data_IF_578327706122
#
_entry.id   IF_578327706122
#
_cell.length_a   1.000
_cell.length_b   1.000
_cell.length_c   1.000
_cell.angle_alpha   90.00
_cell.angle_beta   90.00
_cell.angle_gamma   90.00
#
_symmetry.space_group_name_H-M   'P 1'
#
loop_
_entity.id
_entity.type
_entity.pdbx_description
1 polymer ?
#
# COMPACT_ATOMS: atom_id res chain seq x y z
N UNK A 1 -12.19 -3.40 6.83
CA UNK A 1 -12.58 -1.65 6.74
C UNK A 1 -11.15 -0.92 7.13
N UNK A 2 -11.25 0.26 6.95
CA UNK A 2 -10.12 1.60 6.70
C UNK A 2 -9.00 1.79 8.04
N UNK A 3 -8.83 0.21 8.34
CA UNK A 3 -8.07 -0.09 9.89
C UNK A 3 -6.51 -0.49 9.21
N UNK A 4 -6.67 -0.74 7.92
CA UNK A 4 -5.49 -1.70 7.24
C UNK A 4 -3.86 -0.72 7.64
N UNK A 5 -3.67 0.56 7.63
CA UNK A 5 -3.08 1.60 7.73
C UNK A 5 -2.72 1.35 9.36
N UNK A 6 -3.16 1.02 9.86
CA UNK A 6 -2.71 0.32 11.82
C UNK A 6 -2.35 -1.09 12.08
N UNK A 7 -2.48 -2.01 11.18
CA UNK A 7 -1.75 -3.20 11.27
C UNK A 7 -0.06 -2.97 11.21
N UNK A 8 0.70 -1.86 10.66
CA UNK A 8 1.72 -2.02 10.73
C UNK A 8 2.63 -1.76 12.11
N UNK A 9 1.40 -1.14 12.89
CA UNK A 9 1.75 -1.28 14.50
C UNK A 9 2.09 -2.18 15.31
N UNK A 10 0.90 -3.12 14.55
CA UNK A 10 1.24 -4.29 15.68
C UNK A 10 2.62 -5.34 15.06
N UNK A 11 3.06 -5.03 14.05
CA UNK A 11 4.53 -5.56 13.54
C UNK A 11 5.57 -4.98 13.84
N UNK A 12 5.40 -3.42 14.89
CA UNK A 12 6.91 -2.70 14.99
C UNK A 12 7.37 -3.78 16.62
N UNK A 13 6.67 -4.02 17.40
CA UNK A 13 7.56 -4.36 18.44
C UNK A 13 8.84 -5.91 17.56
N UNK A 14 8.31 -6.40 17.02
CA UNK A 14 8.96 -7.59 16.33
C UNK A 14 9.86 -7.12 15.36
N UNK A 15 10.35 -5.68 14.77
CA UNK A 15 11.26 -5.05 14.64
C UNK A 15 12.26 -4.16 15.64
N UNK A 16 11.24 -4.27 16.81
CA UNK A 16 12.72 -3.92 17.73
C UNK A 16 13.38 -4.78 18.44
N UNK A 17 12.64 -6.12 18.46
CA UNK A 17 13.41 -7.94 18.89
C UNK A 17 14.09 -7.84 17.49
N UNK A 18 14.16 -7.78 16.38
CA UNK A 18 15.24 -8.32 15.38
C UNK A 18 15.50 -7.19 14.76
N UNK A 19 16.40 -5.86 14.49
CA UNK A 19 16.15 -4.86 13.79
C UNK A 19 16.94 -5.08 12.57
N UNK A 20 18.31 -6.01 12.70
CA UNK A 20 18.95 -5.86 11.76
C UNK A 20 18.39 -6.81 10.73
N UNK A 21 17.80 -7.70 11.13
CA UNK A 21 17.48 -8.86 10.56
C UNK A 21 15.86 -8.90 9.76
N UNK A 22 15.12 -7.97 10.22
CA UNK A 22 13.57 -7.99 9.91
C UNK A 22 13.77 -6.25 9.13
N UNK A 23 13.07 -6.34 7.62
CA UNK A 23 13.01 -5.43 6.96
C UNK A 23 11.84 -4.58 6.58
N UNK A 24 11.37 -3.36 7.25
CA UNK A 24 10.45 -2.60 7.98
C UNK A 24 9.13 -2.65 7.49
N UNK A 25 9.88 -2.14 5.46
CA UNK A 25 9.10 -2.15 4.27
C UNK A 25 8.19 -3.83 3.96
N UNK A 26 8.92 -4.75 4.61
CA UNK A 26 8.00 -5.81 4.98
C UNK A 26 7.37 -6.26 5.67
N UNK A 27 7.89 -6.05 6.54
CA UNK A 27 6.96 -6.05 7.73
C UNK A 27 5.42 -5.36 7.67
N UNK A 28 5.68 -3.78 7.22
CA UNK A 28 4.62 -2.83 6.81
C UNK A 28 3.91 -3.39 5.90
N UNK A 29 4.15 -3.60 4.74
CA UNK A 29 3.37 -4.43 3.54
C UNK A 29 3.06 -5.81 4.00
N UNK A 30 3.38 -6.55 4.75
CA UNK A 30 3.13 -7.92 4.96
C UNK A 30 1.98 -7.68 6.37
N UNK A 31 1.81 -7.15 6.70
CA UNK A 31 0.92 -6.07 8.11
C UNK A 31 -0.42 -5.82 7.38
N UNK A 32 -0.54 -5.47 6.50
CA UNK A 32 -1.43 -4.87 5.09
C UNK A 32 -1.68 -5.90 4.42
N UNK A 33 -0.67 -6.75 3.71
CA UNK A 33 -0.99 -7.46 2.73
C UNK A 33 -2.35 -8.09 2.53
N UNK A 34 -3.11 -8.77 3.00
CA UNK A 34 -4.17 -9.47 3.21
C UNK A 34 -5.77 -8.25 2.80
N UNK A 35 -5.60 -7.18 3.38
CA UNK A 35 -6.08 -6.04 2.52
C UNK A 35 -6.04 -5.16 1.71
N UNK A 36 -4.74 -6.10 0.64
CA UNK A 36 -4.29 -5.40 -0.73
C UNK A 36 -5.80 -6.05 -2.00
N UNK A 37 -6.33 -6.92 -1.67
CA UNK A 37 -7.26 -7.11 -2.89
C UNK A 37 -8.53 -5.97 -2.44
N UNK A 38 -8.73 -5.35 -1.64
CA UNK A 38 -9.59 -4.25 -1.14
C UNK A 38 -8.82 -3.06 -1.78
N UNK A 39 -7.94 -2.23 -2.21
CA UNK A 39 -7.19 -1.66 -2.85
C UNK A 39 -7.32 -2.20 -4.19
N UNK A 40 -7.02 -2.96 -4.65
CA UNK A 40 -7.04 -3.53 -5.89
C UNK A 40 -8.09 -3.56 -6.90
N UNK A 41 -9.26 -3.84 -5.84
CA UNK A 41 -10.48 -4.21 -6.65
C UNK A 41 -11.25 -2.55 -6.15
N UNK A 42 -10.75 -1.59 -5.77
CA UNK A 42 -11.05 -0.27 -5.04
C UNK A 42 -12.62 -0.05 -4.47
N UNK A 43 -13.02 -1.30 -3.90
CA UNK A 43 -13.51 -1.89 -2.85
C UNK A 43 -13.82 -3.06 -1.78
N UNK A 44 -14.60 -3.12 -1.06
CA UNK A 44 -14.65 -4.50 -0.03
C UNK A 44 -14.55 -5.74 -1.05
N UNK A 45 -13.70 -6.14 -1.06
CA UNK A 45 -12.98 -7.17 -2.46
C UNK A 45 -12.51 -8.02 -1.33
N UNK A 46 -12.96 -9.45 -1.18
CA UNK A 46 -11.95 -10.60 -0.31
C UNK A 46 -11.96 -12.35 -1.56
N UNK A 47 -10.93 -12.60 -1.93
CA UNK A 47 -11.11 -13.97 -2.26
C UNK A 47 -10.22 -14.52 -1.73
N UNK A 48 -9.16 -15.22 -1.51
CA UNK A 48 -7.90 -15.84 -0.58
C UNK A 48 -6.95 -15.57 -0.40
N UNK A 49 -7.35 -13.83 -0.35
CA UNK A 49 -5.94 -13.03 0.64
C UNK A 49 -5.63 -13.23 2.13
N UNK A 50 -6.54 -14.15 2.64
CA UNK A 50 -6.39 -14.24 3.91
C UNK A 50 -5.82 -15.98 4.29
N UNK A 51 -5.67 -16.43 3.18
CA UNK A 51 -4.79 -17.82 3.17
C UNK A 51 -3.65 -17.62 2.60
N UNK A 52 -2.83 -18.56 3.21
CA UNK A 52 -1.20 -19.11 3.15
C UNK A 52 -1.01 -18.97 1.02
N UNK A 53 -1.83 -19.75 0.55
CA UNK A 53 -2.26 -19.63 -1.03
C UNK A 53 -1.85 -18.31 -1.44
N UNK A 54 -3.13 -17.02 -0.85
CA UNK A 54 -3.35 -15.98 -1.13
C UNK A 54 -1.71 -15.33 -0.95
N UNK A 55 -1.54 -15.62 -0.10
CA UNK A 55 0.26 -14.99 0.60
C UNK A 55 1.03 -15.23 -0.90
N UNK A 56 1.52 -15.96 -1.05
CA UNK A 56 1.74 -16.29 -2.76
C UNK A 56 1.63 -16.11 -4.05
N UNK A 57 0.09 -16.22 -4.25
CA UNK A 57 -0.48 -16.11 -5.62
C UNK A 57 -0.77 -14.34 -5.29
N UNK A 58 -0.87 -14.05 -4.31
CA UNK A 58 -1.76 -13.04 -4.71
C UNK A 58 -0.47 -11.26 -3.59
N UNK A 59 -0.28 -11.31 -2.69
CA UNK A 59 0.74 -10.48 -1.67
C UNK A 59 2.10 -10.63 -1.71
N UNK A 60 2.84 -11.48 -2.34
CA UNK A 60 3.93 -11.87 -2.91
C UNK A 60 4.65 -11.12 -4.68
N UNK A 61 3.75 -11.07 -5.47
CA UNK A 61 3.98 -9.92 -6.49
C UNK A 61 3.42 -8.74 -6.23
N UNK A 62 2.37 -8.06 -5.49
CA UNK A 62 1.64 -7.37 -5.40
C UNK A 62 2.65 -6.33 -4.28
N UNK A 63 2.73 -6.60 -3.26
CA UNK A 63 3.89 -6.19 -2.54
C UNK A 63 5.29 -6.05 -2.70
N UNK A 64 5.60 -7.26 -3.48
CA UNK A 64 7.51 -6.89 -4.73
C UNK A 64 7.25 -5.78 -4.97
N UNK A 65 5.92 -5.22 -6.19
CA UNK A 65 5.82 -4.13 -6.99
C UNK A 65 5.61 -2.84 -5.92
N UNK A 66 4.70 -3.60 -4.86
CA UNK A 66 4.51 -2.03 -4.08
C UNK A 66 5.80 -1.19 -3.42
N UNK A 67 6.87 -2.42 -2.72
CA UNK A 67 8.00 -2.34 -2.36
C UNK A 67 8.97 -0.77 -3.28
N UNK A 68 8.68 -1.58 -4.21
CA UNK A 68 9.61 -1.48 -5.96
C UNK A 68 9.37 0.46 -5.73
N UNK A 69 7.86 0.39 -6.34
CA UNK A 69 7.16 1.87 -6.23
C UNK A 69 7.21 2.73 -5.37
N UNK A 70 6.91 2.24 -4.23
CA UNK A 70 7.41 2.87 -2.71
C UNK A 70 8.76 3.38 -2.65
N UNK A 71 9.34 2.44 -2.93
CA UNK A 71 11.34 2.75 -2.67
C UNK A 71 11.67 4.18 -3.89
N UNK A 72 11.35 3.77 -5.36
CA UNK A 72 11.77 4.86 -6.31
C UNK A 72 10.85 5.79 -6.92
N UNK A 73 9.11 5.45 -6.68
CA UNK A 73 8.64 6.74 -7.10
C UNK A 73 7.90 7.32 -5.99
N UNK A 74 7.36 6.52 -5.34
CA UNK A 74 6.65 7.54 -3.94
C UNK A 74 7.59 8.28 -2.76
N UNK A 75 8.39 7.82 -2.26
CA UNK A 75 8.85 8.33 -1.65
C UNK A 75 10.45 9.53 -1.98
N UNK A 76 11.10 9.59 -2.93
CA UNK A 76 11.69 10.40 -3.56
C UNK A 76 10.78 11.69 -3.60
N UNK A 77 9.76 11.49 -4.33
CA UNK A 77 8.59 12.68 -4.50
C UNK A 77 7.28 13.18 -3.14
N UNK A 78 7.59 12.42 -2.49
CA UNK A 78 6.73 12.97 -1.29
C UNK A 78 7.01 14.40 -0.69
N UNK A 79 7.79 15.01 -0.79
CA UNK A 79 8.20 16.58 -0.62
C UNK A 79 7.37 17.31 -1.53
N UNK A 80 7.17 16.50 -2.75
CA UNK A 80 6.30 17.47 -3.52
C UNK A 80 5.28 17.39 -3.66
N UNK A 81 4.38 16.78 -2.86
CA UNK A 81 3.15 16.65 -2.29
C UNK A 81 2.85 17.47 -0.96
N UNK A 82 3.74 17.44 -0.08
CA UNK A 82 3.78 17.85 1.29
C UNK A 82 3.76 19.55 1.20
N UNK A 83 3.00 20.11 2.23
CA UNK A 83 3.14 21.58 2.05
C UNK A 83 4.88 21.81 2.57
N UNK A 84 5.10 22.87 2.47
CA UNK A 84 6.46 23.33 3.40
C UNK A 84 6.39 23.81 4.58
N UNK A 85 4.84 24.37 4.64
CA UNK A 85 4.91 24.43 6.39
C UNK A 85 5.17 23.44 7.03
N UNK A 86 5.76 24.44 8.44
CA UNK A 86 6.01 23.25 9.56
C UNK A 86 7.38 22.48 9.04
N UNK A 87 7.87 22.80 7.57
CA UNK A 87 9.44 22.12 6.88
C UNK A 87 8.44 20.49 6.91
N UNK A 88 7.29 20.16 7.09
CA UNK A 88 7.01 18.94 6.40
C UNK A 88 7.60 18.49 5.10
N UNK A 89 8.24 19.08 3.65
CA UNK A 89 8.36 18.57 2.86
C UNK A 89 9.78 18.60 2.92
N UNK A 90 11.02 18.93 3.68
CA UNK A 90 11.83 18.87 3.67
C UNK A 90 12.34 17.68 5.15
N UNK A 91 11.32 17.55 6.18
CA UNK A 91 10.96 16.34 6.56
C UNK A 91 10.60 15.02 5.83
N UNK A 92 9.79 15.01 4.80
CA UNK A 92 10.09 13.83 3.99
C UNK A 92 11.72 13.68 3.06
N UNK A 93 12.13 14.46 2.56
CA UNK A 93 13.26 14.67 1.98
C UNK A 93 14.19 13.23 2.90
N UNK A 94 14.39 13.64 3.87
CA UNK A 94 14.85 12.45 5.06
C UNK A 94 14.14 11.13 5.15
N UNK A 95 13.21 10.88 4.39
CA UNK A 95 12.36 9.70 4.28
C UNK A 95 13.07 8.74 3.21
N UNK A 96 13.25 7.41 3.69
CA UNK A 96 14.11 6.24 2.54
C UNK A 96 13.72 5.16 2.81
N UNK A 97 13.88 4.29 1.97
CA UNK A 97 13.62 3.01 2.68
C UNK A 97 15.07 2.36 1.95
N UNK A 98 15.45 0.96 2.99
CA UNK A 98 16.48 0.18 2.67
C UNK A 98 16.24 -0.50 1.03
N UNK A 99 17.24 0.01 0.00
CA UNK A 99 16.98 -0.67 -0.95
C UNK A 99 16.81 -2.25 -1.59
N UNK A 100 16.19 -2.76 -2.05
CA UNK A 100 16.27 -4.25 -2.46
C UNK A 100 16.60 -4.67 -3.68
N UNK A 101 18.60 -4.86 -3.48
CA UNK A 101 19.31 -4.72 -4.74
C UNK A 101 19.92 -6.25 -4.72
N UNK A 102 20.30 -6.63 -3.98
CA UNK A 102 20.95 -8.65 -3.12
C UNK A 102 20.00 -9.61 -3.17
N UNK A 103 19.73 -10.60 -3.69
CA UNK A 103 19.17 -12.29 -2.98
C UNK A 103 18.69 -12.08 -1.79
N UNK A 104 20.33 -11.30 -0.76
CA UNK A 104 19.61 -11.35 0.69
C UNK A 104 18.74 -10.54 1.31
N UNK A 105 19.28 -8.93 -0.12
CA UNK A 105 17.77 -8.09 0.63
C UNK A 105 16.15 -8.57 0.18
N UNK A 106 16.00 -9.06 -0.99
CA UNK A 106 14.50 -9.54 -1.34
C UNK A 106 14.66 -10.94 -0.06
N UNK A 107 15.21 -11.98 0.39
CA UNK A 107 14.83 -12.74 1.15
C UNK A 107 14.55 -12.40 2.83
N UNK A 108 15.21 -11.31 2.83
CA UNK A 108 15.03 -10.37 4.38
C UNK A 108 13.37 -9.87 4.09
N UNK A 109 13.71 -9.23 2.92
CA UNK A 109 12.16 -8.63 2.74
C UNK A 109 11.01 -9.72 2.75
N UNK A 110 11.00 -10.39 1.74
CA UNK A 110 10.00 -11.92 1.85
C UNK A 110 10.08 -12.41 3.17
N UNK A 111 11.09 -12.96 4.30
CA UNK A 111 10.89 -13.55 5.55
C UNK A 111 10.25 -12.09 6.21
N UNK A 112 10.16 -11.06 5.81
CA UNK A 112 9.56 -10.03 7.10
C UNK A 112 7.99 -9.55 6.45
N UNK A 113 7.83 -9.86 5.27
CA UNK A 113 6.43 -9.78 4.63
C UNK A 113 5.60 -11.12 5.14
N UNK A 114 6.43 -11.79 4.89
CA UNK A 114 5.54 -13.01 5.81
C UNK A 114 4.80 -12.94 6.66
N UNK A 115 5.97 -12.11 8.07
CA UNK A 115 6.09 -12.08 9.53
C UNK A 115 4.98 -11.40 9.69
N UNK A 116 4.71 -10.10 8.79
CA UNK A 116 4.16 -8.62 8.77
C UNK A 116 2.21 -9.70 8.30
N UNK A 117 2.62 -10.48 7.43
CA UNK A 117 0.79 -11.07 7.14
C UNK A 117 0.33 -12.31 8.47
N UNK A 118 1.29 -12.70 8.89
CA UNK A 118 1.30 -13.39 10.16
C UNK A 118 0.58 -12.11 11.64
N UNK A 119 1.12 -11.24 11.57
CA UNK A 119 0.76 -10.69 12.42
C UNK A 119 -0.75 -10.01 12.03
N UNK A 120 -1.05 -9.39 10.90
CA UNK A 120 -2.36 -9.20 10.79
C UNK A 120 -3.20 -10.60 10.02
N UNK A 121 -2.66 -11.61 10.43
CA UNK A 121 -4.10 -12.55 10.50
C UNK A 121 -4.69 -12.84 12.21
N UNK A 122 -3.33 -12.68 12.75
CA UNK A 122 -3.27 -13.23 14.21
C UNK A 122 -4.04 -11.85 14.45
N UNK A 123 -3.85 -10.53 14.39
CA UNK A 123 -4.97 -9.14 14.71
C UNK A 123 -6.17 -9.78 14.50
N UNK A 124 -6.58 -10.04 13.06
CA UNK A 124 -8.19 -10.24 12.54
C UNK A 124 -8.71 -11.34 13.40
N UNK A 125 -7.85 -12.26 13.66
CA UNK A 125 -8.37 -13.61 14.43
C UNK A 125 -9.17 -13.16 15.68
N UNK A 126 -8.74 -11.91 16.24
CA UNK A 126 -9.76 -11.26 17.67
C UNK A 126 -10.36 -11.04 17.39
N UNK A 127 -10.74 -10.14 16.17
CA UNK A 127 -11.93 -8.60 15.57
C UNK A 127 -12.57 -9.03 14.43
N UNK A 128 -13.02 -9.81 14.20
CA UNK A 128 -13.92 -10.75 13.18
C UNK A 128 -14.51 -11.88 13.61
N UNK A 129 -15.91 -12.25 12.99
CA UNK A 129 -16.47 -13.00 13.20
C UNK A 129 -15.70 -14.65 13.03
N UNK A 130 -16.33 -15.41 12.55
CA UNK A 130 -16.00 -16.81 12.10
C UNK A 130 -14.84 -16.95 12.22
N UNK A 131 -13.40 -16.72 12.90
CA UNK A 131 -12.28 -16.99 13.10
C UNK A 131 -11.63 -17.17 13.69
N UNK A 132 -10.22 -18.73 14.00
CA UNK A 132 -10.25 -19.65 15.09
C UNK A 132 -10.16 -18.99 16.59
N UNK A 133 -10.12 -17.62 16.55
CA UNK A 133 -10.61 -17.26 17.97
C UNK A 133 -11.74 -17.15 18.44
N UNK A 134 -12.60 -16.21 17.53
CA UNK A 134 -14.42 -16.37 17.95
C UNK A 134 -14.46 -17.53 17.96
N UNK A 135 -14.49 -18.37 17.07
CA UNK A 135 -15.19 -19.98 17.89
C UNK A 135 -14.59 -20.45 18.41
N UNK A 136 -13.59 -19.72 19.24
CA UNK A 136 -12.69 -20.74 20.40
C UNK A 136 -13.27 -20.30 21.61
N UNK A 137 -13.58 -18.79 21.83
CA UNK A 137 -13.72 -17.86 22.72
C UNK A 137 -14.99 -17.60 22.92
N UNK A 138 -15.86 -17.92 23.32
CA UNK A 138 -17.43 -17.25 23.60
C UNK A 138 -17.46 -16.29 24.27
N UNK A 139 -16.35 -15.70 25.00
CA UNK A 139 -16.50 -14.39 25.71
C UNK A 139 -16.48 -12.77 24.33
N UNK A 140 -15.86 -13.55 23.37
CA UNK A 140 -15.89 -12.63 22.20
C UNK A 140 -17.04 -12.05 21.63
N UNK A 141 -17.92 -12.93 21.68
CA UNK A 141 -19.21 -12.96 21.33
C UNK A 141 -20.19 -11.89 22.73
N UNK A 142 -19.64 -11.84 23.27
CA UNK A 142 -20.62 -10.98 24.46
C UNK A 142 -20.91 -10.02 24.03
N UNK A 143 -21.89 -9.06 24.62
CA UNK A 143 -21.96 -7.42 24.07
C UNK A 143 -20.48 -6.55 24.83
N UNK A 144 -20.10 -5.64 23.60
CA UNK A 144 -19.47 -4.71 23.75
C UNK A 144 -19.56 -3.80 24.26
N UNK A 145 -18.87 -2.49 23.29
CA UNK A 145 -19.42 -1.31 23.24
C UNK A 145 -20.59 -0.81 22.59
N UNK A 146 -21.26 -0.30 22.65
CA UNK A 146 -22.97 -0.07 22.38
C UNK A 146 -23.61 -1.69 21.81
N UNK A 147 -24.21 -0.93 20.35
CA UNK A 147 -24.47 -2.36 19.57
C UNK A 147 -23.55 -3.66 18.83
N UNK A 148 -22.11 -3.43 19.35
CA UNK A 148 -21.13 -3.90 18.71
C UNK A 148 -21.26 -4.98 19.82
N UNK A 149 -20.78 -6.60 19.48
CA UNK A 149 -19.75 -7.61 20.41
C UNK A 149 -18.37 -7.29 20.65
N UNK A 150 -17.68 -7.93 21.49
CA UNK A 150 -16.36 -7.23 21.59
C UNK A 150 -15.22 -7.47 20.93
N UNK A 151 -15.69 -8.66 20.02
CA UNK A 151 -14.71 -9.02 18.43
C UNK A 151 -14.94 -7.20 17.97
N UNK A 152 -15.84 -6.51 17.16
CA UNK A 152 -16.41 -5.74 17.03
C UNK A 152 -15.47 -4.32 17.37
N UNK A 153 -16.12 -4.23 19.09
CA UNK A 153 -15.55 -3.49 19.48
C UNK A 153 -14.25 -3.59 19.58
N UNK A 154 -12.83 -4.56 19.51
CA UNK A 154 -11.73 -4.79 19.84
C UNK A 154 -11.24 -4.57 18.09
N UNK A 155 -12.29 -4.62 17.19
CA UNK A 155 -11.92 -3.98 15.51
C UNK A 155 -11.60 -2.47 15.83
N UNK A 156 -12.05 -2.09 16.21
CA UNK A 156 -12.54 -0.58 16.47
C UNK A 156 -11.36 0.04 17.36
N UNK A 157 -11.06 -0.03 18.76
CA UNK A 157 -10.65 -0.08 19.58
C UNK A 157 -9.15 -0.20 19.24
N UNK A 158 -8.84 -1.47 18.79
CA UNK A 158 -7.14 -1.96 17.79
C UNK A 158 -6.74 -0.56 16.81
N UNK A 159 -7.76 -0.36 16.35
CA UNK A 159 -7.28 0.29 14.87
C UNK A 159 -7.22 1.61 15.01
N UNK A 160 -8.10 2.01 16.18
CA UNK A 160 -7.75 3.69 16.64
C UNK A 160 -6.17 3.69 17.22
N UNK A 161 -6.16 2.71 18.22
CA UNK A 161 -5.10 2.84 18.78
C UNK A 161 -4.00 2.85 17.95
N UNK A 162 -3.66 1.74 16.81
CA UNK A 162 -2.53 1.41 16.05
C UNK A 162 -2.26 2.87 15.18
N UNK A 163 -3.42 3.74 14.64
CA UNK A 163 -3.38 4.47 14.03
C UNK A 163 -2.84 5.76 14.76
N UNK A 164 -3.78 5.86 15.95
CA UNK A 164 -2.76 7.06 17.11
C UNK A 164 -1.74 7.13 16.70
N UNK A 165 -1.24 5.66 17.32
CA UNK A 165 0.55 5.18 17.97
C UNK A 165 1.36 5.67 16.83
N UNK A 166 0.86 5.34 15.24
CA UNK A 166 1.90 5.42 14.28
C UNK A 166 1.57 6.82 14.26
N UNK A 167 0.71 7.72 14.01
CA UNK A 167 0.64 9.31 13.86
C UNK A 167 1.46 10.01 15.46
N UNK A 168 1.06 9.77 15.73
CA UNK A 168 2.15 9.83 17.23
C UNK A 168 3.66 9.71 17.05
N UNK A 169 3.82 8.68 16.63
CA UNK A 169 5.13 8.12 16.29
C UNK A 169 5.92 9.09 14.92
N UNK A 170 5.33 9.65 13.94
CA UNK A 170 5.64 10.66 13.03
C UNK A 170 5.57 11.89 13.79
N UNK A 171 4.58 12.20 14.01
CA UNK A 171 4.55 13.70 15.09
C UNK A 171 6.23 13.41 15.39
N UNK A 172 6.54 12.67 16.68
CA UNK A 172 7.81 13.13 17.59
C UNK A 172 8.93 12.57 16.91
N UNK A 173 8.97 12.04 15.32
CA UNK A 173 9.85 12.05 14.59
C UNK A 173 9.93 13.60 14.15
N UNK A 174 9.09 14.12 13.56
CA UNK A 174 8.57 15.30 13.17
C UNK A 174 9.00 16.77 13.83
N UNK A 175 8.76 16.93 14.85
CA UNK A 175 8.98 17.82 16.21
C UNK A 175 10.41 17.30 16.46
N UNK A 176 11.08 16.32 16.34
CA UNK A 176 12.44 16.08 16.46
C UNK A 176 13.41 16.90 15.50
N UNK A 177 13.04 16.23 14.67
CA UNK A 177 14.00 17.02 13.35
C UNK A 177 13.44 18.89 13.10
N UNK A 178 12.26 19.03 13.70
CA UNK A 178 12.14 20.41 13.36
C UNK A 178 13.09 21.28 15.03
N UNK A 179 13.07 20.75 16.02
CA UNK A 179 14.41 21.47 17.10
C UNK A 179 15.32 21.29 16.59
N UNK A 180 16.13 19.72 15.66
CA UNK A 180 17.82 20.19 15.16
C UNK A 180 17.70 21.06 13.83
N UNK A 181 16.43 21.55 13.60
CA UNK A 181 16.84 22.76 12.09
C UNK A 181 16.61 23.70 12.54
N UNK A 182 16.05 24.34 14.23
CA UNK A 182 15.73 25.46 14.66
C UNK A 182 17.16 26.97 14.31
N UNK A 183 18.18 26.32 13.50
CA UNK A 183 19.73 27.59 13.15
C UNK A 183 19.56 26.77 11.38
N UNK A 184 19.09 26.58 10.70
CA UNK A 184 19.03 26.37 9.20
C UNK A 184 18.02 27.27 8.19
N UNK A 185 18.41 27.49 7.10
CA UNK A 185 17.49 28.06 5.96
C UNK A 185 16.16 27.11 6.00
N UNK A 186 15.49 28.42 6.10
CA UNK A 186 13.75 27.98 5.72
C UNK A 186 13.04 27.81 4.38
N UNK A 187 13.90 27.91 3.61
CA UNK A 187 13.78 27.33 1.98
C UNK A 187 12.74 26.19 1.95
N UNK A 188 11.62 25.98 0.92
CA UNK A 188 10.82 24.77 0.56
C UNK A 188 11.87 23.73 -0.16
N UNK A 189 11.65 22.38 0.26
CA UNK A 189 12.42 21.70 -0.24
C UNK A 189 12.37 21.53 -1.98
N UNK A 190 11.24 22.33 -2.51
CA UNK A 190 11.31 22.17 -4.18
C UNK A 190 10.63 23.66 -4.49
N UNK A 191 10.68 24.32 -5.31
CA UNK A 191 10.20 25.22 -5.81
C UNK A 191 8.70 25.23 -6.00
N UNK A 192 7.46 26.02 -5.61
CA UNK A 192 6.21 26.21 -5.50
C UNK A 192 5.73 25.84 -6.72
N UNK A 193 5.77 26.42 -7.80
CA UNK A 193 5.41 25.79 -8.77
C UNK A 193 6.03 24.15 -9.37
N UNK A 194 6.68 23.52 -8.94
CA UNK A 194 7.10 22.69 -9.41
C UNK A 194 6.26 21.50 -8.97
N UNK A 195 5.71 21.92 -7.13
CA UNK A 195 4.93 21.42 -6.52
C UNK A 195 3.65 21.23 -6.44
N UNK A 196 3.08 22.69 -7.29
CA UNK A 196 1.76 22.98 -7.71
C UNK A 196 1.52 22.12 -9.14
N UNK A 197 2.44 22.00 -10.21
CA UNK A 197 2.29 20.89 -11.51
C UNK A 197 2.34 19.54 -11.12
N UNK A 198 3.14 19.48 -10.16
CA UNK A 198 3.20 17.65 -9.73
C UNK A 198 1.55 17.15 -8.80
N UNK A 199 1.27 18.06 -8.01
CA UNK A 199 0.24 18.02 -7.17
C UNK A 199 -1.09 18.01 -8.14
N UNK A 200 -1.20 18.49 -9.15
CA UNK A 200 -2.05 19.06 -10.46
C UNK A 200 -2.17 17.93 -11.27
N UNK A 201 -1.09 16.89 -11.82
CA UNK A 201 -0.91 16.28 -12.48
C UNK A 201 -1.72 14.24 -11.31
N UNK A 202 -1.21 14.73 -10.30
CA UNK A 202 -1.56 13.72 -9.26
C UNK A 202 -3.59 13.97 -9.20
N UNK A 203 -3.71 14.97 -9.32
CA UNK A 203 -4.95 15.21 -9.11
C UNK A 203 -5.54 15.34 -10.46
N UNK A 204 -5.49 15.43 -11.38
CA UNK A 204 -5.78 14.62 -12.60
C UNK A 204 -6.12 13.32 -12.89
N UNK A 205 -4.86 12.73 -12.59
CA UNK A 205 -5.08 11.36 -13.14
C UNK A 205 -5.74 10.68 -12.33
N UNK A 206 -5.69 11.04 -10.44
CA UNK A 206 -7.13 10.47 -9.17
C UNK A 206 -8.05 10.70 -9.84
N UNK A 207 -8.68 11.71 -10.87
CA UNK A 207 -10.22 12.19 -11.09
C UNK A 207 -10.89 11.17 -12.26
N UNK A 208 -9.48 10.91 -12.92
CA UNK A 208 -9.53 9.59 -14.11
C UNK A 208 -10.07 8.53 -13.88
N UNK A 209 -9.24 8.39 -13.02
CA UNK A 209 -8.85 6.30 -12.18
C UNK A 209 -10.28 6.30 -11.50
N UNK A 210 -10.69 7.81 -10.52
CA UNK A 210 -12.22 7.34 -10.55
C UNK A 210 -12.96 7.23 -11.24
N UNK A 211 -13.50 8.49 -11.73
CA UNK A 211 -14.34 8.32 -13.00
C UNK A 211 -14.20 7.19 -13.62
N UNK A 212 -13.23 6.16 -14.34
CA UNK A 212 -12.94 5.13 -14.62
C UNK A 212 -13.99 3.96 -13.89
N UNK A 213 -13.32 3.79 -12.39
CA UNK A 213 -14.08 2.85 -11.57
C UNK A 213 -15.39 3.52 -11.69
N UNK A 214 -16.12 4.56 -11.41
CA UNK A 214 -17.05 4.76 -11.62
C UNK A 214 -18.40 4.43 -12.77
N UNK A 215 -17.58 4.26 -13.75
CA UNK A 215 -18.15 3.86 -15.11
C UNK A 215 -17.78 2.17 -15.42
N UNK A 216 -16.92 1.65 -15.07
CA UNK A 216 -16.64 0.37 -15.30
C UNK A 216 -17.02 -0.73 -14.78
N UNK A 217 -16.85 0.12 -13.05
CA UNK A 217 -17.30 -0.95 -12.29
C UNK A 217 -17.87 -0.09 -10.88
N UNK A 218 -18.62 0.22 -10.67
CA UNK A 218 -19.63 1.14 -9.95
C UNK A 218 -19.47 0.53 -8.80
N UNK A 219 -18.74 1.11 -7.73
CA UNK A 219 -18.51 0.89 -6.13
C UNK A 219 -20.07 0.56 -5.49
N UNK A 220 -20.36 -0.31 -5.38
CA UNK A 220 -21.36 -1.04 -5.11
C UNK A 220 -21.57 -0.72 -3.34
N UNK A 221 -20.68 -0.29 -2.82
CA UNK A 221 -20.53 0.12 -1.09
C UNK A 221 -19.70 1.42 -0.65
N UNK A 222 -20.73 2.18 0.11
CA UNK A 222 -19.92 3.42 0.69
C UNK A 222 -18.84 3.54 1.17
N UNK A 223 -18.26 2.62 1.98
CA UNK A 223 -16.82 2.38 2.15
C UNK A 223 -15.75 2.16 1.08
N UNK A 224 -16.24 1.82 -0.48
CA UNK A 224 -15.57 1.28 -1.53
C UNK A 224 -15.59 2.97 -2.01
N UNK A 225 -17.00 3.53 -2.33
CA UNK A 225 -16.54 4.77 -2.90
C UNK A 225 -16.31 5.85 -2.30
N UNK A 226 -15.85 5.70 -0.95
CA UNK A 226 -15.54 7.63 0.00
C UNK A 226 -14.33 6.90 0.17
N UNK A 227 -13.77 5.64 0.40
CA UNK A 227 -12.02 5.50 1.25
C UNK A 227 -11.72 4.93 -0.02
N UNK A 228 -11.99 3.91 0.06
CA UNK A 228 -10.79 2.61 -1.26
C UNK A 228 -10.71 2.99 -2.23
N UNK A 229 -11.33 3.31 -3.25
CA UNK A 229 -11.55 3.97 -4.59
C UNK A 229 -10.57 5.13 -4.46
N UNK A 230 -10.92 6.22 -3.68
CA UNK A 230 -10.24 7.58 -3.61
C UNK A 230 -8.64 6.76 -3.00
N UNK A 231 -8.32 6.62 -2.17
CA UNK A 231 -7.41 6.32 -1.79
C UNK A 231 -6.23 5.27 -2.92
N UNK A 232 -7.01 4.42 -3.80
CA UNK A 232 -6.14 3.76 -4.55
C UNK A 232 -6.14 4.71 -5.74
N UNK A 233 -6.69 5.57 -6.37
CA UNK A 233 -6.60 6.67 -7.41
C UNK A 233 -6.20 7.62 -7.10
N UNK A 234 -5.49 8.11 -6.01
CA UNK A 234 -4.80 8.89 -5.20
C UNK A 234 -3.09 8.51 -5.29
N UNK A 235 -3.00 6.78 -4.98
CA UNK A 235 -1.60 6.38 -4.83
C UNK A 235 -1.46 6.04 -6.19
N UNK A 236 -2.23 5.76 -7.23
CA UNK A 236 -2.32 5.63 -9.09
C UNK A 236 -1.74 6.56 -9.73
N UNK A 237 -2.20 8.28 -8.98
CA UNK A 237 -2.24 9.44 -9.51
C UNK A 237 -0.91 9.91 -9.20
N UNK A 238 -0.74 9.58 -7.77
CA UNK A 238 1.09 9.49 -7.26
C UNK A 238 2.17 9.07 -8.03
N UNK A 239 1.83 7.92 -8.10
CA UNK A 239 2.40 6.92 -9.18
C UNK A 239 2.53 7.79 -10.96
N UNK A 240 1.61 7.97 -11.26
CA UNK A 240 1.99 8.52 -12.74
C UNK A 240 2.21 10.10 -12.62
N UNK A 241 2.63 10.50 -12.06
CA UNK A 241 3.03 12.14 -11.14
C UNK A 241 4.18 11.83 -11.24
N UNK A 242 4.85 10.80 -9.95
CA UNK A 242 6.18 10.63 -10.01
C UNK A 242 6.80 10.39 -11.53
N UNK A 243 6.48 9.77 -12.56
CA UNK A 243 6.83 8.80 -13.21
C UNK A 243 6.78 9.67 -14.83
N UNK A 244 6.23 10.58 -14.50
CA UNK A 244 6.20 11.60 -15.79
C UNK A 244 7.33 12.54 -15.64
N UNK A 245 7.62 12.86 -14.54
CA UNK A 245 9.27 13.64 -14.65
C UNK A 245 9.67 12.43 -15.19
N UNK A 246 10.29 11.22 -14.97
CA UNK A 246 11.35 10.75 -15.19
C UNK A 246 10.82 10.17 -16.81
N UNK A 247 9.64 9.71 -17.15
CA UNK A 247 9.28 9.12 -18.31
C UNK A 247 7.92 9.33 -18.71
N UNK A 248 7.57 10.64 -19.29
CA UNK A 248 6.18 10.81 -19.35
C UNK A 248 5.32 9.65 -20.31
N UNK A 249 6.48 9.63 -21.70
CA UNK A 249 5.64 8.28 -22.43
C UNK A 249 4.70 7.22 -21.79
N UNK A 250 6.05 6.78 -21.01
CA UNK A 250 5.80 5.60 -19.91
C UNK A 250 4.49 5.56 -18.94
N UNK A 251 4.93 6.94 -18.42
CA UNK A 251 3.63 7.30 -17.52
C UNK A 251 2.35 6.93 -17.95
N UNK A 252 1.92 7.54 -19.15
CA UNK A 252 0.48 7.13 -19.59
C UNK A 252 0.26 6.00 -20.29
N UNK A 253 1.40 5.30 -20.68
CA UNK A 253 0.92 4.04 -21.13
C UNK A 253 0.93 3.00 -19.78
N UNK A 254 1.24 3.23 -18.80
CA UNK A 254 0.76 2.64 -17.62
C UNK A 254 -0.13 2.71 -16.98
N UNK A 255 -0.57 4.20 -17.36
CA UNK A 255 -2.17 4.70 -16.55
C UNK A 255 -3.15 3.78 -17.89
N UNK A 256 -3.11 3.64 -18.85
CA UNK A 256 -3.69 3.00 -19.93
C UNK A 256 -3.51 2.08 -19.63
N UNK A 257 -2.52 1.30 -19.58
CA UNK A 257 -2.38 -0.38 -18.99
C UNK A 257 -3.32 -0.73 -17.60
N UNK A 258 -3.07 -0.02 -15.92
CA UNK A 258 -3.81 -0.36 -15.93
C UNK A 258 -5.66 -0.36 -15.69
N UNK A 259 -6.14 1.10 -16.73
CA UNK A 259 -7.55 0.96 -16.81
C UNK A 259 -8.02 -0.58 -17.49
N UNK A 260 -7.31 -0.42 -18.67
CA UNK A 260 -7.31 -1.75 -19.40
C UNK A 260 -7.20 -3.16 -18.73
N UNK A 261 -6.48 -3.08 -17.65
CA UNK A 261 -7.00 -4.57 -16.75
C UNK A 261 -7.99 -4.25 -15.96
N UNK A 262 -8.35 -3.68 -15.37
CA UNK A 262 -9.64 -3.37 -14.74
C UNK A 262 -11.12 -3.26 -15.47
N UNK A 263 -10.78 -2.75 -16.77
CA UNK A 263 -12.14 -2.62 -17.89
C UNK A 263 -11.81 -4.38 -17.96
N UNK A 264 -10.90 -5.08 -18.62
CA UNK A 264 -10.52 -6.52 -18.60
C UNK A 264 -11.31 -7.38 -17.69
N UNK A 265 -10.89 -7.48 -16.49
CA UNK A 265 -11.37 -8.05 -15.17
C UNK A 265 -12.67 -8.15 -15.30
N UNK A 266 -13.80 -6.81 -15.22
CA UNK A 266 -14.78 -7.04 -15.06
C UNK A 266 -15.72 -7.15 -16.19
N UNK A 267 -15.13 -7.09 -17.38
CA UNK A 267 -16.19 -7.96 -18.25
C UNK A 267 -15.51 -9.20 -18.20
N UNK A 268 -14.44 -9.85 -17.90
CA UNK A 268 -14.06 -11.22 -17.73
C UNK A 268 -15.31 -11.92 -16.48
N UNK A 269 -15.45 -10.94 -15.63
CA UNK A 269 -16.62 -11.20 -14.15
C UNK A 269 -17.99 -11.11 -14.83
N UNK A 270 -18.80 -10.58 -15.82
CA UNK A 270 -19.40 -10.62 -16.47
C UNK A 270 -20.23 -11.52 -17.61
N UNK A 271 -18.78 -12.00 -17.88
CA UNK A 271 -18.83 -13.03 -19.04
C UNK A 271 -18.86 -14.46 -18.61
N UNK A 272 -17.90 -14.79 -18.16
CA UNK A 272 -17.22 -16.22 -17.58
C UNK A 272 -18.19 -16.72 -16.89
N UNK A 273 -19.16 -16.18 -15.97
CA UNK A 273 -20.30 -17.14 -15.10
C UNK A 273 -20.78 -17.94 -15.88
N UNK A 274 -21.70 -16.77 -17.29
CA UNK A 274 -22.37 -17.19 -18.11
C UNK A 274 -22.15 -18.41 -18.92
N UNK A 275 -20.65 -18.23 -19.43
CA UNK A 275 -20.09 -19.34 -20.46
C UNK A 275 -20.12 -20.47 -19.71
N UNK A 276 -19.23 -20.59 -18.32
CA UNK A 276 -18.95 -21.68 -17.61
C UNK A 276 -20.30 -22.01 -16.86
N UNK A 277 -21.31 -21.97 -16.83
CA UNK A 277 -22.59 -22.49 -16.45
C UNK A 277 -23.35 -23.29 -17.40
N UNK A 278 -23.20 -22.66 -19.16
CA UNK A 278 -23.04 -23.66 -19.95
C UNK A 278 -22.57 -25.01 -20.24
N UNK A 279 -21.00 -24.40 -19.94
CA UNK A 279 -20.01 -25.72 -20.22
C UNK A 279 -19.67 -26.55 -19.10
N UNK A 280 -19.86 -26.39 -17.79
CA UNK A 280 -19.60 -27.30 -16.80
C UNK A 280 -20.28 -27.23 -15.46
N UNK A 281 -21.84 -26.89 -16.11
CA UNK A 281 -22.60 -26.79 -14.75
C UNK A 281 -22.23 -26.08 -13.41
N UNK A 282 -21.72 -25.27 -13.74
CA UNK A 282 -21.05 -23.71 -12.97
C UNK A 282 -20.06 -24.17 -12.06
N UNK A 283 -19.47 -25.34 -12.12
CA UNK A 283 -18.44 -26.14 -10.79
C UNK A 283 -17.15 -25.60 -11.56
N UNK A 284 -16.76 -25.06 -12.40
CA UNK A 284 -15.51 -24.57 -12.79
C UNK A 284 -15.84 -22.55 -12.47
N UNK A 285 -16.94 -22.13 -11.90
CA UNK A 285 -17.17 -20.72 -12.03
C UNK A 285 -16.44 -19.80 -11.16
N UNK A 286 -16.65 -20.86 -9.37
CA UNK A 286 -15.56 -19.52 -8.86
C UNK A 286 -14.10 -19.86 -8.70
N UNK A 287 -13.39 -21.02 -8.87
CA UNK A 287 -11.65 -21.41 -9.37
C UNK A 287 -11.73 -20.43 -10.63
N UNK A 288 -12.29 -20.53 -11.35
CA UNK A 288 -11.86 -19.39 -13.03
C UNK A 288 -11.75 -17.75 -12.29
N UNK A 289 -13.04 -18.04 -11.82
CA UNK A 289 -12.81 -15.92 -11.40
C UNK A 289 -11.92 -15.60 -10.50
N UNK A 290 -11.74 -16.68 -9.92
CA UNK A 290 -10.51 -16.00 -8.51
C UNK A 290 -8.82 -16.20 -9.31
N UNK A 291 -9.36 -17.96 -10.42
CA UNK A 291 -7.99 -17.67 -11.25
C UNK A 291 -7.51 -16.48 -11.94
N UNK A 292 -8.46 -15.68 -13.02
CA UNK A 292 -8.54 -14.45 -13.53
C UNK A 292 -8.46 -13.11 -12.71
N UNK A 293 -9.20 -13.28 -11.53
CA UNK A 293 -8.58 -12.31 -10.92
C UNK A 293 -7.03 -12.00 -9.89
N UNK A 294 -6.61 -13.47 -9.60
CA UNK A 294 -5.01 -13.48 -9.45
C UNK A 294 -4.34 -12.76 -10.58
N UNK A 295 -4.56 -13.59 -11.96
CA UNK A 295 -3.84 -13.08 -13.20
C UNK A 295 -3.90 -11.26 -13.41
N UNK A 296 -5.05 -10.60 -13.18
CA UNK A 296 -5.00 -8.90 -13.05
C UNK A 296 -4.43 -8.31 -11.97
N UNK A 297 -4.28 -9.07 -10.78
CA UNK A 297 -2.99 -8.76 -9.97
C UNK A 297 -1.77 -8.79 -10.27
N UNK A 298 -1.55 -9.88 -11.23
CA UNK A 298 -0.28 -9.92 -11.82
C UNK A 298 0.23 -8.63 -12.92
N UNK A 299 -0.92 -8.69 -13.79
CA UNK A 299 -0.92 -7.48 -14.29
C UNK A 299 -0.44 -5.70 -13.69
N UNK A 300 -1.00 -5.71 -12.90
CA UNK A 300 -1.23 -4.92 -11.87
C UNK A 300 0.07 -4.83 -11.26
N UNK A 301 0.81 -5.63 -10.88
CA UNK A 301 2.26 -5.68 -10.28
C UNK A 301 3.43 -5.72 -11.38
N UNK A 302 2.90 -6.38 -12.79
CA UNK A 302 4.25 -6.09 -13.03
C UNK A 302 4.29 -4.70 -13.89
N UNK A 303 3.03 -4.30 -14.15
CA UNK A 303 2.90 -2.76 -14.23
C UNK A 303 3.54 -1.46 -13.61
N UNK A 304 3.19 -2.14 -12.37
CA UNK A 304 3.82 -1.08 -11.09
C UNK A 304 5.60 -1.00 -11.46
N UNK A 305 6.14 -2.77 -11.26
CA UNK A 305 7.31 -2.93 -11.19
C UNK A 305 7.96 -2.50 -12.47
N UNK A 306 6.95 -2.79 -13.81
CA UNK A 306 7.65 -1.47 -15.08
C UNK A 306 8.01 0.02 -14.77
N UNK A 307 7.00 0.47 -14.00
CA UNK A 307 7.07 1.67 -13.81
C UNK A 307 8.51 2.10 -12.87
N UNK A 308 8.31 1.35 -12.13
CA UNK A 308 9.30 1.29 -10.74
C UNK A 308 11.04 1.27 -11.50
N UNK A 309 10.73 0.30 -12.30
CA UNK A 309 12.10 0.28 -13.38
C UNK A 309 12.44 0.97 -13.94
N UNK A 310 11.37 2.18 -14.95
CA UNK A 310 11.70 2.74 -15.92
C UNK A 310 11.96 4.21 -15.17
N UNK A 311 12.15 4.36 -13.88
CA UNK A 311 12.42 5.49 -13.16
C UNK A 311 14.06 5.51 -13.27
N UNK A 312 14.53 4.28 -13.42
CA UNK A 312 16.57 4.08 -13.11
C UNK A 312 17.05 4.08 -14.36
N UNK A 313 16.93 5.54 -14.53
CA UNK A 313 17.98 6.29 -15.34
C UNK A 313 18.29 7.97 -15.22
N UNK A 314 18.94 8.24 -14.76
CA UNK A 314 20.45 8.40 -15.38
C UNK A 314 21.22 8.59 -14.15
N UNK A 315 22.58 8.11 -14.26
CA UNK A 315 23.58 8.75 -13.51
C UNK A 315 23.83 9.63 -12.72
N UNK A 316 24.35 10.25 -11.77
CA UNK A 316 24.82 11.80 -11.70
C UNK A 316 25.56 11.96 -12.62
N UNK A 317 25.48 12.75 -13.44
CA UNK A 317 27.00 13.47 -13.73
C UNK A 317 27.85 13.58 -12.45
N UNK A 318 29.31 13.86 -12.81
CA UNK A 318 30.34 13.87 -11.77
C UNK A 318 30.63 14.82 -10.93
N UNK A 319 29.24 15.09 -10.39
CA UNK A 319 29.47 16.39 -8.90
C UNK A 319 29.55 15.37 -7.85
N UNK A 320 30.66 15.54 -7.35
CA UNK A 320 30.60 15.41 -5.82
C UNK A 320 30.03 15.48 -4.80
N UNK A 321 29.39 14.88 -4.16
CA UNK A 321 29.31 14.43 -3.04
C UNK A 321 29.08 13.23 -2.53
N UNK A 322 29.88 12.64 -1.46
CA UNK A 322 30.12 11.77 -0.82
C UNK A 322 28.72 11.11 -0.28
N UNK A 323 28.18 10.08 -0.24
CA UNK A 323 27.03 9.60 -0.13
C UNK A 323 27.54 9.36 1.79
N UNK A 324 27.14 10.39 2.71
CA UNK A 324 26.85 9.86 4.14
C UNK A 324 26.58 7.88 4.70
N UNK A 325 26.96 7.66 4.89
CA UNK A 325 26.45 6.56 5.72
C UNK A 325 25.07 6.18 6.28
N UNK A 326 23.99 5.87 5.67
CA UNK A 326 22.68 5.72 5.40
C UNK A 326 22.90 5.22 7.19
N UNK A 327 22.40 6.11 7.79
CA UNK A 327 21.81 5.82 9.47
C UNK A 327 20.56 4.52 8.90
N UNK A 328 20.03 3.53 9.55
CA UNK A 328 19.44 2.86 9.97
C UNK A 328 18.02 3.55 10.16
N UNK A 329 16.87 3.65 9.84
CA UNK A 329 15.96 3.97 10.59
C UNK A 329 15.48 3.80 11.91
N UNK A 330 15.97 2.82 12.43
CA UNK A 330 15.83 2.34 14.02
C UNK A 330 17.30 2.49 14.87
N UNK A 331 18.30 3.11 14.13
CA UNK A 331 19.41 3.11 15.18
C UNK A 331 19.30 4.83 16.10
N UNK A 332 18.67 4.83 16.76
CA UNK A 332 18.70 5.98 17.88
C UNK A 332 17.71 5.34 18.38
N UNK A 333 18.07 5.32 19.80
CA UNK A 333 17.60 4.76 21.17
C UNK A 333 16.61 5.25 21.49
#
# INVERSE_FOLDING_TARGET
MPHTFAHPFFAAPLKRLMPHTLRTSGLVLGSMAPDFEYFAAMEPYRTIGHTFAGFFFIHLPLCSAAALVMGRLLLPTLPLLLPSCGGLDRFAERLSMRPLRTAGDWLAFIASLFIGFLTHLFMDGWTHGHTVFTNRFAWLHAPGIGRFVVYESLQFVLSALGAAAIALYVFLRWRAFRSAESGGSRSPAHPPADKRRFRLIAAVVMAVVLAAKVVIDPPVNLPGAINVAPFTALVTGWMIAALTRHRPGAAWTALAALLIVMAGYNLAEAVLPKLLDMASAGRMREPALTACWIASLWCVSLIAAGCAAAARSSPPGSGGVKPGVPRDWTSAG
#
